data_IF_255375513193
#
_entry.id   IF_255375513193
#
_cell.length_a   1.000
_cell.length_b   1.000
_cell.length_c   1.000
_cell.angle_alpha   90.00
_cell.angle_beta   90.00
_cell.angle_gamma   90.00
#
_symmetry.space_group_name_H-M   'P 1'
#
loop_
_entity.id
_entity.type
_entity.pdbx_description
1 polymer ?
#
# COMPACT_ATOMS: atom_id res chain seq x y z
N UNK A 1 16.99 5.07 -8.79
CA UNK A 1 16.26 5.15 -9.60
C UNK A 1 14.67 5.90 -9.17
N UNK A 2 14.01 7.21 -9.52
CA UNK A 2 13.11 7.21 -8.88
C UNK A 2 11.60 7.09 -9.28
N UNK A 3 11.22 6.40 -8.42
CA UNK A 3 9.42 5.78 -8.77
C UNK A 3 8.43 6.68 -7.62
N UNK A 4 7.35 7.24 -8.10
CA UNK A 4 6.12 7.62 -7.59
C UNK A 4 4.85 6.55 -7.90
N UNK A 5 4.74 6.08 -6.88
CA UNK A 5 3.28 5.14 -6.37
C UNK A 5 2.44 5.82 -6.01
N UNK A 6 1.13 6.49 -6.88
CA UNK A 6 -0.12 6.99 -6.55
C UNK A 6 -1.56 6.02 -6.02
N UNK A 7 -2.25 5.59 -5.39
CA UNK A 7 -3.34 5.11 -5.09
C UNK A 7 -3.65 5.87 -4.39
N UNK A 8 -5.41 5.43 -4.86
CA UNK A 8 -6.43 6.20 -5.09
C UNK A 8 -7.77 5.15 -3.98
N UNK A 9 -7.95 4.17 -4.20
CA UNK A 9 -8.75 2.84 -3.95
C UNK A 9 -8.57 3.20 -2.42
N UNK A 10 -10.03 2.65 -1.10
CA UNK A 10 -9.90 2.68 -0.19
C UNK A 10 -9.07 1.52 -0.13
N UNK A 11 -8.78 1.18 1.24
CA UNK A 11 -8.07 -0.14 1.85
C UNK A 11 -9.15 -1.60 2.02
N UNK A 12 -9.18 -2.22 1.62
CA UNK A 12 -10.10 -3.63 1.74
C UNK A 12 -11.17 -3.76 0.76
N UNK A 13 -11.40 -3.09 -0.07
CA UNK A 13 -12.64 -2.82 -0.90
C UNK A 13 -12.33 -3.23 -2.41
N UNK A 14 -10.91 -2.73 -2.56
CA UNK A 14 -9.96 -3.74 -4.28
C UNK A 14 -8.33 -3.73 -3.55
N UNK A 15 -7.89 -5.25 -4.56
CA UNK A 15 -6.85 -5.53 -4.60
C UNK A 15 -5.63 -4.25 -4.67
N UNK A 16 -6.39 -3.52 -5.28
CA UNK A 16 -5.42 -2.16 -5.94
C UNK A 16 -4.52 -1.63 -4.61
N UNK A 17 -4.99 -1.15 -3.73
CA UNK A 17 -4.09 -0.41 -2.90
C UNK A 17 -3.08 -1.40 -2.08
N UNK A 18 -3.31 -2.70 -1.87
CA UNK A 18 -2.69 -4.10 -1.60
C UNK A 18 -1.74 -4.05 -2.44
N UNK A 19 -1.76 -4.42 -3.66
CA UNK A 19 -0.89 -4.65 -4.89
C UNK A 19 0.09 -3.44 -5.00
N UNK A 20 -0.60 -2.24 -5.12
CA UNK A 20 0.33 -0.84 -5.11
C UNK A 20 1.42 -0.87 -3.97
N UNK A 21 1.17 -1.10 -2.69
CA UNK A 21 2.13 -0.90 -1.42
C UNK A 21 3.03 -2.77 -1.54
N UNK A 22 2.77 -3.37 -1.86
CA UNK A 22 3.43 -4.80 -2.12
C UNK A 22 4.19 -4.46 -3.25
N UNK A 23 3.83 -3.63 -4.40
CA UNK A 23 4.96 -3.59 -5.16
C UNK A 23 6.34 -2.56 -4.67
N UNK A 24 5.89 -1.28 -3.80
CA UNK A 24 6.87 -0.17 -3.69
C UNK A 24 7.51 -1.86 -2.51
N UNK A 25 7.11 -1.87 -1.85
CA UNK A 25 7.89 -3.17 -0.73
C UNK A 25 9.00 -3.92 -1.62
N UNK A 26 8.60 -4.24 -2.73
CA UNK A 26 9.31 -5.38 -3.78
C UNK A 26 10.63 -4.45 -4.38
N UNK A 27 9.97 -2.97 -4.86
CA UNK A 27 11.24 -2.29 -4.86
C UNK A 27 11.97 -1.62 -4.39
N UNK A 28 11.86 -1.79 -3.11
CA UNK A 28 12.75 -1.21 -1.88
C UNK A 28 13.26 -2.71 -1.52
N UNK A 29 12.90 -3.48 -1.83
CA UNK A 29 13.72 -4.98 -1.24
C UNK A 29 14.97 -5.35 -2.51
N UNK A 30 14.52 -4.89 -3.99
CA UNK A 30 15.34 -5.38 -5.30
C UNK A 30 16.42 -4.72 -5.44
N UNK A 31 16.14 -2.76 -5.65
CA UNK A 31 16.79 -1.83 -5.92
C UNK A 31 17.16 -1.10 -4.64
N UNK A 32 18.05 -0.88 -3.84
CA UNK A 32 18.44 -0.56 -2.42
C UNK A 32 18.12 1.52 -2.84
N UNK A 33 18.70 1.58 -3.98
CA UNK A 33 18.81 2.84 -4.12
C UNK A 33 17.67 3.20 -4.63
N UNK A 34 17.14 2.79 -4.64
CA UNK A 34 15.47 3.44 -5.68
C UNK A 34 14.65 4.18 -4.79
N UNK A 35 14.65 5.82 -4.93
CA UNK A 35 14.01 6.54 -4.23
C UNK A 35 12.18 6.35 -4.50
N UNK A 36 11.60 5.62 -2.95
CA UNK A 36 10.40 5.22 -3.45
C UNK A 36 9.36 6.03 -2.89
N UNK A 37 8.47 6.74 -3.63
CA UNK A 37 7.28 7.96 -3.04
C UNK A 37 6.11 6.96 -3.03
N UNK A 38 5.20 7.02 -2.18
CA UNK A 38 3.64 5.96 -2.19
C UNK A 38 3.21 7.87 -1.81
N UNK A 39 2.05 8.22 -2.34
CA UNK A 39 1.17 9.37 -2.15
C UNK A 39 -0.38 8.34 -2.32
N UNK A 40 -0.67 8.90 -0.85
CA UNK A 40 -1.93 8.28 -0.84
C UNK A 40 -3.08 9.44 -0.86
N UNK A 41 -3.86 9.24 -1.88
CA UNK A 41 -5.34 10.17 -2.11
C UNK A 41 -6.73 9.72 -2.20
N UNK A 42 -7.61 10.15 -1.79
CA UNK A 42 -9.25 10.09 -1.89
C UNK A 42 -9.60 8.82 -0.88
N UNK A 43 -9.82 7.86 -0.93
CA UNK A 43 -10.23 6.61 -0.36
C UNK A 43 -8.87 5.36 -0.03
N UNK A 44 -7.55 6.13 -0.60
CA UNK A 44 -6.42 5.56 -0.01
C UNK A 44 -5.60 5.92 1.00
N UNK A 45 -6.35 7.47 1.30
CA UNK A 45 -5.76 7.77 2.86
C UNK A 45 -6.04 7.09 3.90
N UNK A 46 -7.02 5.90 4.00
CA UNK A 46 -7.27 5.19 4.96
C UNK A 46 -6.12 3.48 5.62
N UNK A 47 -5.35 3.82 4.15
CA UNK A 47 -4.36 2.72 4.39
C UNK A 47 -3.55 3.47 5.39
N UNK A 48 -3.14 4.81 5.77
CA UNK A 48 -2.44 5.02 6.50
C UNK A 48 -3.07 5.26 8.29
N UNK A 49 -4.09 4.62 8.13
CA UNK A 49 -4.96 4.64 9.12
C UNK A 49 -4.10 3.52 10.44
N UNK A 50 -3.72 3.98 11.89
CA UNK A 50 -2.99 3.40 12.58
C UNK A 50 -3.92 2.50 12.99
N UNK A 51 -3.62 1.15 13.76
CA UNK A 51 -4.57 -0.04 14.40
C UNK A 51 -5.79 -1.01 13.47
N UNK A 52 -5.64 -0.91 12.38
CA UNK A 52 -6.45 -1.40 11.66
C UNK A 52 -7.11 -2.79 11.92
N UNK A 53 -7.80 -3.02 12.32
CA UNK A 53 -8.04 -4.62 12.52
C UNK A 53 -9.06 -5.38 11.30
N UNK A 54 -8.17 -6.21 10.54
CA UNK A 54 -9.31 -6.78 9.13
C UNK A 54 -10.12 -8.24 10.44
N UNK A 55 -11.12 -8.52 10.03
CA UNK A 55 -11.89 -9.54 10.43
C UNK A 55 -11.42 -10.69 10.40
N UNK A 56 -11.01 -12.12 11.01
CA UNK A 56 -11.03 -13.49 10.71
C UNK A 56 -11.10 -14.03 9.44
N UNK A 57 -9.95 -14.38 9.25
CA UNK A 57 -10.43 -15.15 8.28
C UNK A 57 -10.45 -13.83 6.08
N UNK A 58 -10.42 -12.76 6.61
CA UNK A 58 -10.20 -11.70 5.34
C UNK A 58 -8.40 -12.18 4.71
N UNK A 59 -7.66 -12.12 4.20
CA UNK A 59 -6.57 -12.07 3.40
C UNK A 59 -6.27 -10.92 4.12
N UNK A 60 -4.91 -11.43 5.40
CA UNK A 60 -4.19 -10.66 6.36
C UNK A 60 -3.45 -9.42 5.44
N UNK A 61 -3.98 -8.86 5.40
CA UNK A 61 -3.48 -7.46 5.27
C UNK A 61 -3.32 -6.60 6.36
N UNK A 62 -2.93 -7.31 7.33
CA UNK A 62 -2.76 -6.31 8.95
C UNK A 62 -2.42 -5.15 8.72
N UNK A 63 -1.85 -4.46 7.81
CA UNK A 63 -1.45 -3.18 7.17
C UNK A 63 -2.01 -3.00 5.92
N UNK A 64 -2.85 -2.17 5.19
CA UNK A 64 -2.22 -1.86 3.63
C UNK A 64 -0.56 -0.89 4.44
#
# INVERSE_FOLDING_TARGET
MKHLILLNDPPYGTERSFNGLRMAHALAKNDPEAEITVFLMVGAVLCAKAGQKTPDGQRRARTC
#
